data_IF_559340437810
#
_entry.id   IF_559340437810
#
_cell.length_a   1.000
_cell.length_b   1.000
_cell.length_c   1.000
_cell.angle_alpha   90.00
_cell.angle_beta   90.00
_cell.angle_gamma   90.00
#
_symmetry.space_group_name_H-M   'P 1'
#
loop_
_entity.id
_entity.type
_entity.pdbx_description
1 polymer ?
#
# COMPACT_ATOMS: atom_id res chain seq x y z
N UNK A 1 -25.92 -8.72 43.70
CA UNK A 1 -24.94 -8.34 42.84
C UNK A 1 -25.17 -8.81 41.36
N UNK A 2 -25.86 -9.48 40.85
CA UNK A 2 -25.92 -10.08 39.82
C UNK A 2 -26.14 -9.01 38.68
N UNK A 3 -27.07 -8.16 38.76
CA UNK A 3 -27.37 -6.76 38.23
C UNK A 3 -26.20 -5.78 38.06
N UNK A 4 -24.96 -5.97 39.27
CA UNK A 4 -23.80 -5.06 38.52
C UNK A 4 -22.65 -5.97 37.77
N UNK A 5 -22.88 -7.34 38.01
CA UNK A 5 -22.10 -8.06 36.69
C UNK A 5 -22.33 -8.01 35.42
N UNK A 6 -24.02 -7.63 35.16
CA UNK A 6 -24.70 -7.48 33.77
C UNK A 6 -24.41 -6.72 33.30
N UNK A 7 -24.36 -5.12 34.28
CA UNK A 7 -23.86 -4.09 33.77
C UNK A 7 -22.50 -3.96 33.26
N UNK A 8 -21.60 -4.46 34.27
CA UNK A 8 -20.12 -4.63 33.90
C UNK A 8 -20.23 -5.56 32.47
N UNK A 9 -20.26 -6.87 31.94
CA UNK A 9 -20.40 -7.58 30.94
C UNK A 9 -20.57 -6.54 30.12
N UNK A 10 -22.05 -5.43 29.85
CA UNK A 10 -22.43 -4.59 29.13
C UNK A 10 -21.46 -4.02 28.70
N UNK A 11 -20.77 -3.18 29.58
CA UNK A 11 -19.53 -2.37 29.52
C UNK A 11 -18.64 -2.81 29.20
N UNK A 12 -18.60 -4.34 29.19
CA UNK A 12 -17.10 -5.33 28.56
C UNK A 12 -17.32 -5.26 27.20
N UNK A 13 -18.69 -5.34 26.61
CA UNK A 13 -19.11 -5.78 25.28
C UNK A 13 -18.98 -4.45 24.47
N UNK A 14 -19.35 -3.18 25.62
CA UNK A 14 -18.89 -1.76 24.63
C UNK A 14 -17.41 -1.56 24.36
N UNK A 15 -16.48 -1.80 25.62
CA UNK A 15 -15.01 -1.49 25.59
C UNK A 15 -14.03 -2.28 24.48
N UNK A 16 -14.99 -3.62 24.59
CA UNK A 16 -14.28 -4.43 23.23
C UNK A 16 -14.62 -4.34 21.73
N UNK A 17 -15.89 -3.94 21.67
CA UNK A 17 -16.12 -2.98 20.08
C UNK A 17 -15.49 -1.92 20.34
N UNK A 18 -15.51 -0.91 20.78
CA UNK A 18 -14.71 0.51 20.72
C UNK A 18 -12.79 -0.36 20.58
N UNK A 19 -12.55 -1.06 21.38
CA UNK A 19 -11.37 -1.15 20.95
C UNK A 19 -10.74 -1.86 19.59
N UNK A 20 -11.83 -2.48 18.96
CA UNK A 20 -11.56 -3.68 17.88
C UNK A 20 -11.99 -2.48 16.87
N UNK A 21 -12.52 -1.24 16.97
CA UNK A 21 -12.98 -0.29 16.20
C UNK A 21 -11.75 0.53 15.97
N UNK A 22 -11.31 1.10 16.82
CA UNK A 22 -9.96 1.31 17.36
C UNK A 22 -8.95 0.91 16.82
N UNK A 23 -8.76 -0.22 17.08
CA UNK A 23 -7.44 -0.99 16.12
C UNK A 23 -7.78 -1.29 14.28
N UNK A 24 -9.19 -1.51 14.21
CA UNK A 24 -9.53 -1.05 12.27
C UNK A 24 -9.26 0.22 12.09
N UNK A 25 -9.55 1.20 12.84
CA UNK A 25 -9.50 2.88 12.37
C UNK A 25 -7.96 3.00 12.39
N UNK A 26 -7.02 2.36 13.10
CA UNK A 26 -5.48 2.70 13.52
C UNK A 26 -5.02 2.03 11.96
N UNK A 27 -5.48 0.99 10.77
CA UNK A 27 -4.79 0.11 9.78
C UNK A 27 -5.18 0.61 8.90
N UNK A 28 -6.20 1.78 8.84
CA UNK A 28 -7.11 2.50 7.68
C UNK A 28 -5.64 3.54 6.66
N UNK A 29 -5.10 4.79 7.71
CA UNK A 29 -4.16 5.37 6.80
C UNK A 29 -2.83 4.00 6.13
N UNK A 30 -2.47 3.41 6.56
CA UNK A 30 -1.37 2.40 6.35
C UNK A 30 -1.97 1.75 4.84
N UNK A 31 -3.30 1.41 5.05
CA UNK A 31 -3.98 0.86 3.54
C UNK A 31 -4.05 2.01 2.53
N UNK A 32 -4.54 3.13 2.81
CA UNK A 32 -4.30 4.21 2.28
C UNK A 32 -3.18 4.68 1.89
N UNK A 33 -2.30 4.70 2.48
CA UNK A 33 -0.62 5.07 2.06
C UNK A 33 -0.17 3.40 0.83
N UNK A 34 -0.67 2.32 1.24
CA UNK A 34 0.01 1.48 0.15
C UNK A 34 -0.82 1.74 -1.28
N UNK A 35 -2.35 2.10 -1.15
CA UNK A 35 -2.89 2.10 -2.53
C UNK A 35 -2.49 3.41 -3.37
N UNK A 36 -1.89 4.79 -2.24
CA UNK A 36 -1.17 5.87 -2.91
C UNK A 36 -0.03 5.17 -3.57
N UNK A 37 0.71 4.59 -2.46
CA UNK A 37 2.20 3.98 -3.30
C UNK A 37 1.95 3.25 -4.58
N UNK A 38 1.20 2.04 -5.08
CA UNK A 38 0.94 1.83 -6.11
C UNK A 38 0.47 2.70 -7.25
N UNK A 39 -0.29 4.27 -6.87
CA UNK A 39 -0.54 4.96 -8.09
C UNK A 39 0.90 5.43 -8.09
N UNK A 40 1.85 5.82 -7.45
CA UNK A 40 3.12 6.39 -8.22
C UNK A 40 4.12 5.41 -8.49
N UNK A 41 3.93 4.16 -7.99
CA UNK A 41 4.81 3.40 -8.60
C UNK A 41 4.36 2.94 -10.25
N UNK A 42 3.15 2.97 -10.95
CA UNK A 42 2.35 2.74 -11.66
C UNK A 42 3.12 4.38 -12.81
N UNK A 43 2.74 5.29 -12.19
CA UNK A 43 3.41 6.85 -12.89
C UNK A 43 4.66 6.94 -12.86
N UNK A 44 5.45 6.45 -11.70
CA UNK A 44 7.05 6.07 -12.44
C UNK A 44 7.10 4.99 -13.26
N UNK A 45 6.63 4.30 -13.21
CA UNK A 45 6.80 3.30 -14.81
C UNK A 45 6.64 3.47 -15.85
N UNK A 46 5.58 4.45 -15.82
CA UNK A 46 5.38 4.87 -17.18
C UNK A 46 5.64 6.24 -17.78
N UNK A 47 6.60 6.90 -16.16
CA UNK A 47 7.31 8.32 -16.81
C UNK A 47 8.87 7.75 -16.91
N UNK A 48 9.34 6.48 -16.29
CA UNK A 48 10.51 5.79 -17.06
C UNK A 48 10.51 5.48 -18.57
N UNK A 49 9.03 5.04 -18.88
CA UNK A 49 9.31 4.45 -20.43
C UNK A 49 9.31 5.37 -21.23
N UNK A 50 8.55 6.43 -20.84
CA UNK A 50 8.56 7.99 -21.55
C UNK A 50 9.56 8.83 -22.28
N UNK A 51 10.78 8.78 -21.08
CA UNK A 51 11.80 9.28 -21.18
C UNK A 51 13.09 8.35 -21.64
N UNK A 52 12.83 6.84 -21.81
CA UNK A 52 13.58 6.11 -22.45
C UNK A 52 13.19 6.13 -24.20
N UNK A 53 12.15 6.57 -24.39
CA UNK A 53 11.55 7.00 -25.73
C UNK A 53 11.68 7.82 -26.08
N UNK A 54 12.10 9.15 -25.10
CA UNK A 54 12.82 10.30 -25.48
C UNK A 54 14.00 10.21 -25.97
N UNK A 55 14.66 9.10 -25.67
CA UNK A 55 16.12 8.79 -25.17
C UNK A 55 16.46 8.49 -26.70
N UNK A 56 15.81 7.37 -27.06
CA UNK A 56 15.90 6.82 -28.43
C UNK A 56 15.43 8.00 -29.37
N UNK A 57 15.06 8.92 -29.56
CA UNK A 57 14.46 9.88 -30.46
C UNK A 57 15.86 10.82 -30.38
N UNK A 58 16.41 11.74 -29.21
CA UNK A 58 17.77 12.18 -29.64
C UNK A 58 18.45 11.36 -30.54
N UNK A 59 19.02 9.86 -29.87
CA UNK A 59 19.56 8.99 -30.75
C UNK A 59 19.37 9.11 -32.10
N UNK A 60 18.22 8.62 -32.11
CA UNK A 60 18.25 8.51 -34.00
C UNK A 60 18.22 10.15 -34.47
N UNK A 61 17.89 10.75 -34.25
CA UNK A 61 18.17 12.53 -34.84
C UNK A 61 20.08 12.22 -34.67
N UNK A 62 20.33 12.38 -33.67
CA UNK A 62 21.87 12.49 -33.97
C UNK A 62 22.36 11.14 -35.04
N UNK A 63 22.19 10.13 -35.40
CA UNK A 63 22.22 9.19 -36.79
C UNK A 63 22.08 9.44 -37.93
N UNK A 64 20.59 10.28 -37.98
CA UNK A 64 20.30 11.36 -39.24
C UNK A 64 21.14 12.37 -39.78
N UNK A 65 21.37 12.70 -38.50
CA UNK A 65 22.39 14.33 -38.34
C UNK A 65 23.61 13.67 -38.83
N UNK A 66 24.53 12.12 -38.51
CA UNK A 66 25.36 12.36 -39.16
C UNK A 66 25.77 11.71 -40.34
N UNK A 67 24.18 10.52 -40.67
CA UNK A 67 24.26 10.22 -42.18
C UNK A 67 24.22 11.87 -43.16
N UNK A 68 23.79 12.49 -42.66
CA UNK A 68 23.53 13.88 -43.64
C UNK A 68 24.62 14.47 -43.56
N UNK A 69 26.15 14.51 -42.76
CA UNK A 69 26.83 15.09 -42.67
C UNK A 69 27.94 14.01 -43.76
N UNK A 70 27.84 12.59 -43.59
CA UNK A 70 28.70 11.95 -44.54
C UNK A 70 27.90 12.33 -46.21
N UNK A 71 26.93 12.37 -46.25
CA UNK A 71 26.50 12.74 -47.34
C UNK A 71 26.70 14.21 -48.13
N UNK A 72 26.48 14.99 -47.42
CA UNK A 72 27.42 15.67 -47.80
C UNK A 72 28.70 16.00 -47.98
N UNK A 73 29.72 15.39 -46.93
CA UNK A 73 31.21 14.95 -47.37
C UNK A 73 30.76 14.53 -49.12
N UNK A 74 30.31 13.27 -49.42
CA UNK A 74 30.35 12.70 -50.62
C UNK A 74 29.85 13.72 -51.63
N UNK A 75 28.70 14.13 -51.16
CA UNK A 75 28.62 15.32 -52.85
C UNK A 75 29.57 16.41 -52.95
N UNK A 76 30.51 17.11 -52.02
CA UNK A 76 31.82 17.84 -52.39
C UNK A 76 32.77 17.00 -52.48
N UNK A 77 33.49 15.77 -52.31
CA UNK A 77 34.08 14.81 -52.53
C UNK A 77 34.20 14.68 -54.23
N UNK A 78 33.03 14.16 -54.78
CA UNK A 78 32.52 13.97 -55.80
C UNK A 78 32.36 15.60 -57.23
N UNK A 79 32.54 16.51 -56.72
CA UNK A 79 32.63 17.52 -56.98
C UNK A 79 33.88 18.11 -57.30
N UNK A 80 35.00 17.63 -55.90
CA UNK A 80 36.26 17.97 -56.49
C UNK A 80 36.98 16.70 -57.41
N UNK A 81 36.06 15.70 -57.06
CA UNK A 81 37.10 14.93 -58.29
C UNK A 81 36.65 14.91 -59.72
N UNK A 82 35.26 15.73 -60.03
CA UNK A 82 35.63 15.99 -61.30
C UNK A 82 36.34 16.86 -61.89
N UNK A 83 36.69 17.43 -60.95
CA UNK A 83 37.79 19.01 -60.92
C UNK A 83 39.12 18.62 -61.06
N UNK A 84 39.72 17.45 -60.70
CA UNK A 84 40.99 17.32 -60.56
C UNK A 84 41.81 16.19 -61.65
N UNK A 85 42.40 17.17 -62.72
CA UNK A 85 43.20 16.56 -63.42
C UNK A 85 44.69 15.31 -63.06
N UNK A 86 44.87 14.95 -61.97
CA UNK A 86 45.99 14.12 -61.06
C UNK A 86 44.93 12.96 -60.55
N UNK A 87 45.36 11.84 -61.32
CA UNK A 87 45.01 10.10 -61.58
C UNK A 87 44.94 10.09 -59.95
N UNK A 88 46.22 10.02 -59.09
CA UNK A 88 45.94 9.67 -57.76
C UNK A 88 45.52 10.37 -56.58
N UNK A 89 45.49 12.23 -57.18
CA UNK A 89 43.70 12.52 -56.12
C UNK A 89 42.42 12.02 -56.44
N UNK A 90 42.22 11.93 -57.81
CA UNK A 90 40.99 10.93 -58.02
C UNK A 90 40.96 9.69 -57.71
N UNK A 91 41.70 8.88 -57.36
CA UNK A 91 41.48 7.69 -57.29
C UNK A 91 41.42 7.65 -55.38
N UNK A 92 42.44 8.58 -54.59
CA UNK A 92 42.12 9.11 -53.26
C UNK A 92 40.76 8.97 -53.22
N UNK A 93 40.01 10.60 -53.56
CA UNK A 93 38.64 10.87 -53.40
C UNK A 93 37.73 9.55 -53.54
N UNK A 94 38.19 8.95 -54.68
CA UNK A 94 37.00 7.27 -54.56
C UNK A 94 37.61 6.64 -53.52
N UNK A 95 38.06 5.94 -52.98
CA UNK A 95 38.05 5.25 -51.76
C UNK A 95 37.62 6.56 -50.47
N UNK A 96 37.49 7.74 -50.23
CA UNK A 96 36.74 8.23 -49.43
C UNK A 96 35.31 8.09 -49.63
N UNK A 97 35.33 8.40 -50.77
CA UNK A 97 33.25 8.79 -51.07
C UNK A 97 33.02 6.97 -50.42
N UNK A 98 33.74 6.01 -51.19
CA UNK A 98 33.31 4.40 -51.17
C UNK A 98 33.65 4.01 -48.94
N UNK A 99 34.16 5.07 -48.97
CA UNK A 99 34.73 4.68 -46.90
C UNK A 99 33.22 5.50 -46.55
N UNK A 100 33.08 7.03 -47.19
CA UNK A 100 31.62 7.19 -46.37
C UNK A 100 30.39 6.97 -46.74
N UNK A 101 30.30 5.81 -48.40
CA UNK A 101 29.00 5.30 -48.44
C UNK A 101 29.36 4.11 -47.52
N UNK A 102 29.84 3.99 -47.37
CA UNK A 102 29.38 2.34 -46.31
C UNK A 102 29.46 2.63 -44.63
N UNK A 103 29.98 3.60 -44.39
CA UNK A 103 29.98 4.52 -42.97
C UNK A 103 28.39 4.70 -42.67
N UNK A 104 27.50 5.38 -43.90
CA UNK A 104 25.99 5.93 -44.53
C UNK A 104 25.03 4.20 -44.00
N UNK A 105 25.61 3.29 -44.75
CA UNK A 105 24.84 2.02 -44.51
C UNK A 105 25.09 1.38 -43.58
N UNK A 106 26.04 1.51 -42.58
CA UNK A 106 26.13 0.88 -41.10
C UNK A 106 25.41 1.80 -40.10
N UNK A 107 25.38 3.75 -40.21
CA UNK A 107 24.52 4.45 -39.60
C UNK A 107 22.81 4.21 -39.61
N UNK A 108 22.75 4.11 -41.32
CA UNK A 108 20.98 3.40 -41.38
C UNK A 108 20.36 2.05 -41.19
N UNK A 109 21.28 0.76 -40.73
CA UNK A 109 21.51 -0.05 -40.14
C UNK A 109 20.71 -0.16 -38.41
N UNK A 110 22.08 1.24 -38.31
CA UNK A 110 21.48 1.46 -36.44
C UNK A 110 20.21 2.35 -36.22
N UNK A 111 20.06 3.12 -37.19
CA UNK A 111 18.61 3.79 -37.26
C UNK A 111 17.40 2.97 -37.31
N UNK A 112 17.58 1.93 -37.96
CA UNK A 112 16.78 0.75 -38.43
C UNK A 112 16.55 0.13 -36.92
N UNK A 113 17.47 -0.50 -36.32
CA UNK A 113 17.22 -1.23 -35.02
C UNK A 113 16.57 0.15 -33.94
N UNK A 114 17.36 1.23 -34.11
CA UNK A 114 16.75 2.40 -32.88
C UNK A 114 14.90 2.61 -33.13
N UNK A 115 14.40 2.71 -34.62
CA UNK A 115 12.88 2.94 -34.64
C UNK A 115 12.19 1.27 -34.28
N UNK A 116 12.82 0.23 -34.56
CA UNK A 116 12.20 -1.36 -33.81
C UNK A 116 12.12 -1.00 -32.55
N UNK A 117 13.22 -0.78 -31.77
CA UNK A 117 13.02 -0.34 -30.08
C UNK A 117 11.96 0.53 -29.99
N UNK A 118 12.03 1.68 -30.66
CA UNK A 118 10.92 2.81 -30.41
C UNK A 118 9.74 2.61 -31.05
N UNK A 119 9.28 1.25 -31.69
CA UNK A 119 7.60 0.49 -31.77
C UNK A 119 7.69 -0.05 -30.96
N UNK A 120 8.42 -0.82 -29.86
CA UNK A 120 8.37 -1.84 -29.31
C UNK A 120 7.68 -0.82 -27.92
N UNK A 121 8.78 -0.01 -28.00
CA UNK A 121 8.41 1.05 -26.58
C UNK A 121 6.85 1.37 -26.38
N UNK A 122 6.98 1.96 -27.64
CA UNK A 122 5.63 3.09 -28.28
C UNK A 122 4.36 1.70 -27.67
N UNK A 123 4.30 0.97 -28.35
CA UNK A 123 3.16 -0.72 -27.66
C UNK A 123 3.25 -0.74 -26.43
N UNK A 124 4.74 -1.06 -25.62
CA UNK A 124 4.77 -1.05 -24.11
C UNK A 124 4.41 0.59 -23.26
N UNK A 125 4.30 1.37 -23.67
CA UNK A 125 3.74 2.82 -23.42
C UNK A 125 2.41 2.62 -23.36
N UNK A 126 1.39 2.33 -24.32
CA UNK A 126 0.49 2.23 -25.14
C UNK A 126 -0.45 0.67 -24.00
N UNK A 127 0.37 0.13 -23.55
CA UNK A 127 -0.02 -0.89 -22.68
C UNK A 127 -0.27 -0.44 -21.31
N UNK A 128 1.05 0.21 -20.53
CA UNK A 128 0.87 0.68 -19.43
C UNK A 128 0.11 2.18 -19.11
N UNK A 129 0.00 2.92 -20.40
CA UNK A 129 -0.90 3.84 -19.85
C UNK A 129 -2.74 3.52 -19.95
N UNK A 130 -2.81 2.73 -20.13
CA UNK A 130 -4.03 1.68 -20.30
C UNK A 130 -3.99 1.36 -18.88
N UNK A 131 -3.13 0.00 -18.24
CA UNK A 131 -3.03 -0.68 -16.88
C UNK A 131 -3.04 0.82 -15.78
N UNK A 132 -2.58 2.17 -16.31
CA UNK A 132 -2.24 3.14 -14.76
C UNK A 132 -3.94 3.67 -14.92
N UNK A 133 -4.40 3.73 -16.03
CA UNK A 133 -5.47 4.63 -16.21
C UNK A 133 -6.33 3.75 -15.33
N UNK A 134 -6.88 2.32 -15.87
CA UNK A 134 -7.65 1.36 -15.10
C UNK A 134 -6.64 1.13 -13.43
N UNK A 135 -5.69 1.01 -13.07
CA UNK A 135 -5.43 0.81 -11.99
C UNK A 135 -5.77 2.33 -10.96
N UNK A 136 -5.67 3.32 -11.81
CA UNK A 136 -5.80 4.93 -11.27
C UNK A 136 -7.54 4.85 -10.34
N UNK A 137 -8.21 4.10 -11.65
CA UNK A 137 -10.08 3.86 -11.22
C UNK A 137 -10.46 3.36 -10.37
N UNK A 138 -9.48 2.23 -10.68
CA UNK A 138 -9.73 1.27 -9.29
C UNK A 138 -9.00 1.65 -7.79
N UNK A 139 -8.31 1.79 -7.80
CA UNK A 139 -7.74 2.90 -6.59
C UNK A 139 -8.41 3.94 -5.86
N UNK A 140 -8.66 5.02 -7.08
CA UNK A 140 -9.66 6.04 -6.60
C UNK A 140 -10.91 5.56 -6.07
N UNK A 141 -11.68 4.54 -6.45
CA UNK A 141 -13.02 3.38 -5.67
C UNK A 141 -12.48 3.41 -4.42
N UNK A 142 -11.35 2.45 -4.32
CA UNK A 142 -11.46 1.93 -2.83
C UNK A 142 -11.15 3.13 -2.04
N UNK A 143 -10.55 3.81 -2.84
CA UNK A 143 -9.83 5.53 -1.66
C UNK A 143 -11.19 6.27 -0.97
N UNK A 144 -11.87 6.30 -2.03
CA UNK A 144 -13.24 6.34 -1.70
C UNK A 144 -14.02 5.94 -0.40
N UNK A 145 -14.01 4.10 -0.87
CA UNK A 145 -14.18 3.48 0.38
C UNK A 145 -14.03 3.59 1.47
N UNK A 146 -12.75 3.76 1.53
CA UNK A 146 -11.97 3.56 2.97
C UNK A 146 -12.56 4.64 3.53
N UNK A 147 -12.86 6.07 2.49
CA UNK A 147 -13.10 7.20 3.59
C UNK A 147 -14.37 7.05 4.10
N UNK A 148 -14.96 6.49 3.20
CA UNK A 148 -16.39 6.03 3.89
C UNK A 148 -16.58 5.45 4.55
N UNK A 149 -15.61 4.48 4.84
CA UNK A 149 -15.57 3.43 6.14
C UNK A 149 -14.41 3.96 7.51
N UNK A 150 -14.07 4.77 6.81
CA UNK A 150 -13.87 5.68 7.95
C UNK A 150 -14.44 6.63 9.09
N UNK A 151 -15.79 7.06 8.29
CA UNK A 151 -16.49 7.81 9.10
C UNK A 151 -17.40 7.13 9.29
N UNK A 152 -17.49 6.24 9.10
CA UNK A 152 -18.61 4.65 9.40
C UNK A 152 -18.46 4.17 10.60
N UNK A 153 -16.96 4.09 10.88
CA UNK A 153 -16.44 3.91 12.24
C UNK A 153 -15.90 4.52 13.14
N UNK A 154 -15.57 5.61 12.74
CA UNK A 154 -15.73 7.22 13.77
C UNK A 154 -16.83 7.20 14.21
N UNK A 155 -18.19 7.35 13.36
CA UNK A 155 -19.35 7.51 13.68
C UNK A 155 -20.25 6.35 15.01
N UNK A 156 -19.90 5.37 14.51
CA UNK A 156 -19.47 4.52 15.71
C UNK A 156 -18.73 4.34 16.93
N UNK A 157 -17.67 4.85 16.99
CA UNK A 157 -17.32 4.62 18.08
C UNK A 157 -17.40 6.15 18.50
N UNK A 158 -17.71 7.09 17.82
CA UNK A 158 -18.61 8.46 19.42
C UNK A 158 -19.78 7.74 19.68
N UNK A 159 -20.86 6.93 19.21
CA UNK A 159 -21.89 6.41 19.83
C UNK A 159 -22.02 5.01 20.74
N UNK A 160 -20.82 4.50 20.91
CA UNK A 160 -20.40 4.18 21.98
C UNK A 160 -19.48 3.74 22.74
N UNK A 161 -18.54 5.41 22.75
CA UNK A 161 -18.11 5.82 23.43
C UNK A 161 -19.41 6.66 24.73
N UNK A 162 -20.10 7.13 23.61
CA UNK A 162 -21.51 7.62 25.13
C UNK A 162 -22.44 6.99 25.20
N UNK A 163 -22.74 6.10 24.69
CA UNK A 163 -23.16 4.56 25.82
C UNK A 163 -22.29 4.18 27.05
N UNK A 164 -21.18 3.76 26.74
CA UNK A 164 -20.07 3.48 27.51
C UNK A 164 -20.11 4.09 28.36
N UNK A 165 -20.12 5.62 28.50
CA UNK A 165 -20.00 7.22 29.62
C UNK A 165 -21.17 6.52 29.70
N UNK A 166 -22.66 6.51 29.95
CA UNK A 166 -23.63 6.40 29.85
C UNK A 166 -23.85 5.35 31.10
N UNK A 167 -23.47 4.42 30.19
CA UNK A 167 -22.91 2.91 31.51
C UNK A 167 -22.12 3.41 33.14
N UNK A 168 -21.69 3.63 32.76
CA UNK A 168 -20.40 3.83 33.41
C UNK A 168 -20.70 4.62 34.75
N UNK A 169 -21.65 5.74 34.53
CA UNK A 169 -21.91 6.56 35.56
C UNK A 169 -23.70 5.96 36.59
N UNK A 170 -23.79 4.44 36.04
CA UNK A 170 -24.42 3.61 36.77
C UNK A 170 -24.27 2.74 37.65
N UNK A 171 -22.53 2.43 37.91
CA UNK A 171 -22.06 1.33 38.11
C UNK A 171 -21.14 2.04 39.34
N UNK A 172 -21.09 2.00 40.79
CA UNK A 172 -20.07 1.89 41.72
C UNK A 172 -18.38 2.54 41.07
N UNK A 173 -17.98 3.38 41.64
CA UNK A 173 -16.43 3.98 41.41
C UNK A 173 -15.81 2.99 41.78
N UNK A 174 -15.26 2.15 42.85
CA UNK A 174 -14.86 1.44 42.95
C UNK A 174 -14.81 0.12 42.54
N UNK A 175 -16.27 -0.68 42.29
CA UNK A 175 -16.11 -1.23 41.32
C UNK A 175 -15.55 -1.57 39.33
N UNK A 176 -16.16 0.13 38.86
CA UNK A 176 -15.76 0.65 37.94
C UNK A 176 -14.16 0.56 37.91
N UNK A 177 -13.21 1.27 38.56
CA UNK A 177 -12.12 1.28 38.75
C UNK A 177 -11.16 0.17 38.85
N UNK A 178 -12.10 -1.11 39.55
CA UNK A 178 -10.99 -2.19 39.67
C UNK A 178 -11.44 -3.21 38.29
N UNK A 179 -12.66 -2.56 37.23
CA UNK A 179 -13.07 -2.72 35.99
C UNK A 179 -11.80 -2.57 34.63
N UNK A 180 -12.21 -0.84 35.14
CA UNK A 180 -11.10 -0.37 33.82
C UNK A 180 -9.41 -1.09 34.01
N UNK A 181 -9.15 -1.09 35.04
CA UNK A 181 -7.61 -1.17 35.51
C UNK A 181 -7.68 -3.04 35.18
N UNK A 182 -8.39 -3.88 34.57
CA UNK A 182 -8.16 -5.09 34.61
C UNK A 182 -8.47 -5.59 33.22
N UNK A 183 -9.19 -4.60 32.80
CA UNK A 183 -9.60 -4.27 30.93
C UNK A 183 -8.52 -4.16 30.60
N UNK A 184 -7.63 -2.63 30.79
CA UNK A 184 -6.78 -2.37 30.53
C UNK A 184 -5.49 -2.91 30.61
N UNK A 185 -5.15 -3.44 30.83
CA UNK A 185 -3.78 -4.64 31.74
C UNK A 185 -4.08 -6.13 30.60
N UNK A 186 -5.55 -6.72 31.26
CA UNK A 186 -5.59 -8.01 30.45
C UNK A 186 -6.07 -7.94 28.63
N UNK A 187 -6.79 -6.80 28.58
CA UNK A 187 -6.92 -6.41 27.20
C UNK A 187 -7.77 -7.01 26.04
N UNK A 188 -8.79 -8.09 26.62
CA UNK A 188 -9.24 -8.98 26.31
C UNK A 188 -10.69 -8.78 26.92
N UNK A 189 -10.90 -9.17 28.07
CA UNK A 189 -11.91 -9.46 28.89
C UNK A 189 -11.35 -9.02 30.51
N UNK A 190 -12.40 -8.57 31.34
CA UNK A 190 -12.24 -8.01 32.66
C UNK A 190 -13.32 -8.73 33.72
N UNK A 191 -14.38 -8.87 33.00
CA UNK A 191 -15.19 -10.23 33.41
C UNK A 191 -15.70 -11.31 33.27
N UNK A 192 -15.53 -12.71 33.59
CA UNK A 192 -14.97 -13.98 32.53
C UNK A 192 -16.20 -14.93 33.59
N UNK A 193 -16.23 -15.71 32.71
CA UNK A 193 -17.09 -16.99 33.07
C UNK A 193 -16.28 -17.78 34.16
N UNK A 194 -16.93 -18.92 35.55
CA UNK A 194 -16.19 -19.83 35.79
C UNK A 194 -17.00 -21.32 35.23
N UNK A 195 -16.46 -21.91 33.97
CA UNK A 195 -17.37 -23.00 33.76
C UNK A 195 -16.33 -24.24 33.96
N UNK A 196 -17.34 -25.13 35.08
CA UNK A 196 -17.10 -26.42 35.59
C UNK A 196 -15.37 -26.58 36.65
N UNK A 197 -15.55 -24.90 37.13
CA UNK A 197 -14.78 -24.90 38.12
C UNK A 197 -12.95 -23.96 37.16
N UNK A 198 -13.63 -23.52 36.25
CA UNK A 198 -12.11 -23.37 35.66
C UNK A 198 -12.46 -21.98 35.25
N UNK A 199 -11.64 -20.74 35.08
CA UNK A 199 -11.53 -19.58 34.75
C UNK A 199 -11.46 -19.33 33.56
N UNK A 200 -12.71 -18.84 32.18
CA UNK A 200 -12.43 -18.97 31.05
C UNK A 200 -11.51 -17.45 30.51
N UNK A 201 -11.11 -17.26 30.84
CA UNK A 201 -10.17 -15.99 30.91
C UNK A 201 -8.65 -16.20 30.81
N UNK A 202 -8.45 -17.14 31.93
CA UNK A 202 -6.77 -18.10 32.11
C UNK A 202 -6.62 -19.34 32.15
N UNK A 203 -8.34 -19.85 31.85
CA UNK A 203 -8.04 -21.63 31.92
C UNK A 203 -7.32 -21.92 32.96
N UNK A 204 -7.02 -21.81 34.16
CA UNK A 204 -6.41 -22.15 35.42
C UNK A 204 -8.14 -22.78 36.32
N UNK A 205 -7.71 -23.64 36.61
CA UNK A 205 -9.03 -24.00 37.92
C UNK A 205 -8.87 -22.81 39.31
N UNK A 206 -10.35 -22.53 39.38
CA UNK A 206 -10.44 -21.89 40.97
C UNK A 206 -10.58 -22.99 42.18
N UNK A 207 -10.29 -22.28 42.88
CA UNK A 207 -10.28 -23.02 44.19
C UNK A 207 -11.95 -23.57 44.28
N UNK A 208 -12.34 -24.50 45.05
CA UNK A 208 -13.81 -24.50 44.92
C UNK A 208 -14.51 -23.58 46.10
N UNK A 209 -13.79 -22.87 47.02
CA UNK A 209 -14.42 -21.82 47.69
C UNK A 209 -14.77 -20.56 46.46
N UNK A 210 -13.58 -20.63 45.93
CA UNK A 210 -13.84 -19.21 45.23
C UNK A 210 -14.88 -19.73 44.08
N UNK A 211 -15.06 -21.20 43.65
CA UNK A 211 -16.30 -21.34 42.49
C UNK A 211 -17.95 -21.21 43.30
N UNK A 212 -17.70 -21.36 44.86
CA UNK A 212 -19.05 -21.41 45.01
C UNK A 212 -19.35 -19.91 45.70
N UNK A 213 -17.81 -19.07 45.67
CA UNK A 213 -18.60 -17.71 46.33
C UNK A 213 -18.85 -16.86 44.57
N UNK A 214 -18.30 -17.56 43.32
CA UNK A 214 -18.82 -16.84 41.86
C UNK A 214 -20.06 -17.42 41.99
N UNK A 215 -21.06 -18.32 42.85
CA UNK A 215 -21.93 -18.54 42.43
C UNK A 215 -22.87 -17.88 43.33
N UNK A 216 -22.79 -17.23 44.41
CA UNK A 216 -23.43 -16.66 45.59
C UNK A 216 -23.62 -15.35 44.83
N UNK A 217 -24.60 -14.57 44.86
CA UNK A 217 -25.11 -13.19 44.58
C UNK A 217 -24.81 -12.16 45.95
N UNK A 218 -23.65 -12.70 46.28
CA UNK A 218 -23.17 -11.82 47.58
C UNK A 218 -22.44 -10.80 47.76
N UNK A 219 -20.98 -11.02 46.57
CA UNK A 219 -20.09 -10.16 46.29
C UNK A 219 -19.29 -10.56 45.00
N UNK A 220 -18.32 -9.28 44.78
CA UNK A 220 -17.60 -9.42 43.74
C UNK A 220 -16.65 -10.34 43.85
N UNK A 221 -16.66 -11.15 43.35
CA UNK A 221 -15.48 -12.93 43.51
C UNK A 221 -14.15 -12.18 42.20
N UNK A 222 -12.86 -12.39 42.75
CA UNK A 222 -11.87 -12.39 41.67
C UNK A 222 -11.23 -13.82 41.64
N UNK A 223 -10.41 -14.02 40.36
CA UNK A 223 -10.26 -14.98 40.00
C UNK A 223 -8.17 -14.73 40.70
N UNK A 224 -7.97 -15.70 41.58
CA UNK A 224 -6.72 -15.80 42.24
C UNK A 224 -5.44 -15.99 41.33
N UNK A 225 -5.96 -16.38 40.16
CA UNK A 225 -4.73 -16.57 39.08
C UNK A 225 -4.70 -15.21 38.46
N UNK A 226 -5.58 -14.60 37.69
CA UNK A 226 -5.40 -13.86 36.82
C UNK A 226 -6.26 -12.48 37.02
N UNK A 227 -6.47 -12.14 38.39
CA UNK A 227 -7.09 -11.31 38.92
C UNK A 227 -8.36 -10.68 38.25
N UNK A 228 -9.10 -11.16 36.95
CA UNK A 228 -10.65 -11.00 36.45
C UNK A 228 -11.42 -11.51 37.61
N UNK A 229 -12.58 -10.31 37.33
CA UNK A 229 -14.10 -11.22 38.16
C UNK A 229 -14.60 -11.94 37.48
N UNK A 230 -14.86 -12.64 38.18
CA UNK A 230 -15.61 -14.00 38.10
C UNK A 230 -17.37 -13.86 37.99
N UNK A 231 -18.27 -14.44 37.14
CA UNK A 231 -19.58 -14.61 37.23
C UNK A 231 -19.40 -16.51 36.94
N UNK A 232 -20.56 -16.63 37.55
CA UNK A 232 -21.10 -18.26 36.65
C UNK A 232 -22.16 -17.89 35.95
N UNK A 233 -22.38 -18.51 35.12
CA UNK A 233 -23.58 -18.61 34.16
C UNK A 233 -24.45 -19.56 34.54
N UNK A 234 -25.50 -19.40 34.68
CA UNK A 234 -26.69 -19.91 35.12
C UNK A 234 -26.93 -21.48 34.56
#
# INVERSE_FOLDING_TARGET
>A
MQAVLEKLLILQDRDQKIRQIQLEVKTLPQQRKNLEAQLAANAATLESLKQRARQLEIERKKLELDVGTRQNSISRLKTQQYETRKNDEFQAMGHEIERYEKEIVQLEDQELELMEQADKLKSEISTQEKMAAAGRDSVNRQLVDLDQKAKTLEARLGDLAKEREQLATTIDEDVLYRYERLFSSKGDAAVVAVEHGVCTGCHMKVTTQTAVRAKSDSEIVSCEQCGRILYAPE
#
